data_IF_673059662973
#
_entry.id   IF_673059662973
#
_cell.length_a   1.000
_cell.length_b   1.000
_cell.length_c   1.000
_cell.angle_alpha   90.00
_cell.angle_beta   90.00
_cell.angle_gamma   90.00
#
_symmetry.space_group_name_H-M   'P 1'
#
loop_
_entity.id
_entity.type
_entity.pdbx_description
1 polymer ?
#
# COMPACT_ATOMS: atom_id res chain seq x y z
N UNK A 1 4.23 23.46 -14.45
CA UNK A 1 3.15 22.32 -14.31
C UNK A 1 3.82 21.22 -14.08
N UNK A 2 3.12 20.35 -12.96
CA UNK A 2 4.37 19.19 -12.21
C UNK A 2 2.93 17.84 -11.69
N UNK A 3 2.37 17.37 -12.91
CA UNK A 3 2.04 16.51 -12.50
C UNK A 3 1.51 15.55 -13.71
N UNK A 4 1.72 14.01 -13.40
CA UNK A 4 1.47 13.01 -14.42
C UNK A 4 0.61 12.41 -13.86
N UNK A 5 -0.67 12.41 -14.60
CA UNK A 5 -1.83 11.10 -13.87
C UNK A 5 -1.85 9.72 -14.53
N UNK A 6 -1.54 9.06 -13.69
CA UNK A 6 -1.74 7.11 -13.45
C UNK A 6 -3.24 7.03 -13.23
N UNK A 7 -3.11 5.92 -14.89
CA UNK A 7 -4.46 5.55 -14.58
C UNK A 7 -4.61 3.97 -14.42
N UNK A 8 -5.35 3.62 -13.72
CA UNK A 8 -6.36 2.22 -12.98
C UNK A 8 -7.48 1.93 -13.64
N UNK A 9 -7.17 0.09 -14.52
CA UNK A 9 -8.56 -0.30 -14.99
C UNK A 9 -8.85 -1.42 -14.18
N UNK A 10 -9.67 -1.88 -13.77
CA UNK A 10 -10.27 -2.95 -13.10
C UNK A 10 -11.10 -3.73 -14.22
N UNK A 11 -10.52 -5.23 -14.05
CA UNK A 11 -10.71 -5.92 -14.87
C UNK A 11 -11.70 -7.07 -14.21
N UNK A 12 -13.19 -6.91 -13.36
CA UNK A 12 -13.23 -8.11 -12.20
C UNK A 12 -13.60 -9.79 -12.83
N UNK A 13 -14.10 -9.46 -14.03
CA UNK A 13 -14.53 -10.97 -14.88
C UNK A 13 -13.09 -11.77 -15.73
N UNK A 14 -11.91 -10.94 -15.27
CA UNK A 14 -10.52 -10.91 -15.48
C UNK A 14 -10.31 -13.21 -15.44
N UNK A 15 -10.32 -13.62 -16.48
CA UNK A 15 -10.27 -15.15 -16.23
C UNK A 15 -8.74 -15.44 -16.20
N UNK A 16 -7.74 -15.73 -14.99
CA UNK A 16 -6.62 -16.18 -15.23
C UNK A 16 -6.67 -18.06 -15.53
N UNK A 17 -5.67 -17.75 -16.25
CA UNK A 17 -5.28 -19.58 -16.67
C UNK A 17 -3.74 -20.21 -15.65
N UNK A 18 -4.40 -21.18 -15.06
CA UNK A 18 -3.15 -21.88 -14.41
C UNK A 18 -2.41 -22.88 -14.98
N UNK A 19 -1.36 -23.01 -14.22
CA UNK A 19 -0.33 -23.99 -14.83
C UNK A 19 -0.83 -25.01 -15.70
N UNK A 20 -1.66 -25.76 -14.70
CA UNK A 20 -2.66 -26.80 -15.12
C UNK A 20 -3.13 -26.48 -16.19
N UNK A 21 -4.02 -25.88 -16.82
CA UNK A 21 -4.81 -25.13 -18.19
C UNK A 21 -6.14 -25.01 -17.90
N UNK A 22 -6.41 -25.12 -16.20
CA UNK A 22 -7.86 -24.89 -15.72
C UNK A 22 -7.87 -23.13 -15.79
N UNK A 23 -8.74 -22.32 -16.34
CA UNK A 23 -9.45 -20.81 -16.05
C UNK A 23 -10.05 -20.68 -14.72
N UNK A 24 -9.73 -19.51 -13.99
CA UNK A 24 -10.68 -19.54 -12.92
C UNK A 24 -10.75 -17.88 -12.99
N UNK A 25 -12.46 -17.30 -13.05
CA UNK A 25 -11.96 -15.79 -12.97
C UNK A 25 -11.99 -15.59 -11.40
N UNK A 26 -10.60 -14.81 -11.38
CA UNK A 26 -9.86 -14.09 -10.49
C UNK A 26 -10.42 -12.49 -10.65
N UNK A 27 -10.09 -11.63 -11.27
CA UNK A 27 -10.14 -10.35 -11.28
C UNK A 27 -8.60 -10.18 -11.73
N UNK A 28 -8.82 -8.76 -12.14
CA UNK A 28 -7.76 -8.05 -12.34
C UNK A 28 -7.35 -6.93 -12.22
N UNK A 29 -6.36 -5.86 -12.06
CA UNK A 29 -6.18 -4.41 -12.16
C UNK A 29 -4.92 -4.23 -12.83
N UNK A 30 -5.04 -3.70 -13.45
CA UNK A 30 -4.24 -2.84 -14.76
C UNK A 30 -3.98 -1.20 -13.84
N UNK A 31 -2.23 -1.24 -14.05
CA UNK A 31 -2.00 0.56 -13.57
C UNK A 31 -1.30 0.52 -14.91
N UNK A 32 -1.22 1.71 -15.48
CA UNK A 32 -0.43 2.62 -16.65
C UNK A 32 -0.27 3.64 -15.98
N UNK A 33 0.99 3.72 -15.82
CA UNK A 33 2.18 4.84 -15.33
C UNK A 33 2.68 5.52 -16.28
N UNK A 34 1.45 7.18 -16.15
CA UNK A 34 1.54 8.78 -17.07
C UNK A 34 3.03 9.38 -17.14
N UNK A 35 3.95 9.34 -16.45
CA UNK A 35 5.38 9.41 -16.74
C UNK A 35 5.79 9.16 -17.69
N UNK A 36 6.61 10.84 -17.75
CA UNK A 36 7.75 10.57 -19.27
C UNK A 36 7.17 11.32 -20.61
N UNK A 37 7.97 11.49 -21.67
CA UNK A 37 7.70 11.99 -23.10
C UNK A 37 6.63 11.23 -23.61
N UNK A 38 6.28 9.63 -23.20
CA UNK A 38 5.72 9.30 -23.92
C UNK A 38 4.74 8.17 -22.79
N UNK A 39 3.70 8.69 -22.46
CA UNK A 39 2.77 8.30 -21.39
C UNK A 39 2.25 6.86 -21.95
N UNK A 40 2.40 6.06 -21.03
CA UNK A 40 1.66 4.67 -21.26
C UNK A 40 2.23 3.61 -22.13
N UNK A 41 3.50 3.81 -22.18
CA UNK A 41 4.12 3.45 -23.37
C UNK A 41 4.98 1.73 -22.76
N UNK A 42 4.85 1.88 -21.46
CA UNK A 42 5.38 1.05 -21.02
C UNK A 42 4.08 -0.32 -20.32
N UNK A 43 4.40 -1.02 -21.06
CA UNK A 43 3.47 -2.61 -20.32
C UNK A 43 2.71 -2.05 -18.90
N UNK A 44 1.76 -2.72 -18.59
CA UNK A 44 0.92 -1.85 -17.72
C UNK A 44 1.07 -2.87 -16.55
N UNK A 45 1.92 -2.29 -15.30
CA UNK A 45 1.61 -3.16 -14.23
C UNK A 45 0.05 -4.15 -14.03
N UNK A 46 0.32 -5.68 -13.47
CA UNK A 46 -1.01 -5.99 -13.33
C UNK A 46 -1.00 -6.93 -12.27
N UNK A 47 -2.12 -6.34 -11.51
CA UNK A 47 -2.30 -7.25 -9.96
C UNK A 47 -3.83 -8.21 -10.23
N UNK A 48 -3.43 -9.64 -9.74
CA UNK A 48 -4.55 -10.07 -10.04
C UNK A 48 -4.93 -10.92 -8.46
N UNK A 49 -6.28 -11.18 -8.84
CA UNK A 49 -7.09 -11.31 -7.51
C UNK A 49 -6.75 -12.79 -7.28
N UNK A 50 -6.85 -12.90 -5.57
CA UNK A 50 -5.90 -14.13 -5.16
C UNK A 50 -7.53 -15.51 -5.32
N UNK A 51 -8.80 -15.05 -4.77
CA UNK A 51 -10.25 -15.91 -4.43
C UNK A 51 -10.68 -16.21 -6.07
N UNK A 52 -11.30 -17.02 -6.13
CA UNK A 52 -12.45 -17.40 -7.29
C UNK A 52 -13.10 -16.57 -7.30
N UNK A 53 -13.89 -16.23 -8.26
CA UNK A 53 -14.92 -15.80 -8.40
C UNK A 53 -15.11 -14.31 -7.18
N UNK A 54 -14.41 -13.84 -7.06
CA UNK A 54 -14.57 -12.88 -6.05
C UNK A 54 -14.20 -11.14 -6.09
N UNK A 55 -14.25 -11.61 -7.65
CA UNK A 55 -14.73 -9.82 -8.55
C UNK A 55 -13.56 -9.07 -8.71
N UNK A 56 -12.62 -9.34 -8.19
CA UNK A 56 -10.96 -8.49 -7.51
C UNK A 56 -11.42 -7.24 -8.45
N UNK A 57 -10.79 -6.05 -8.61
CA UNK A 57 -11.05 -4.85 -8.91
C UNK A 57 -12.23 -4.30 -9.43
N UNK A 58 -13.50 -4.69 -8.81
CA UNK A 58 -14.71 -4.15 -8.75
C UNK A 58 -14.73 -3.00 -8.35
N UNK A 59 -14.31 -2.28 -7.42
CA UNK A 59 -14.10 -0.91 -7.07
C UNK A 59 -12.57 -0.73 -6.62
N UNK A 60 -12.29 0.35 -6.84
CA UNK A 60 -11.09 1.43 -6.99
C UNK A 60 -10.82 2.40 -6.44
N UNK A 61 -10.42 2.68 -5.06
CA UNK A 61 -10.37 3.91 -4.47
C UNK A 61 -9.20 4.56 -4.67
N UNK A 62 -8.35 6.39 -4.69
CA UNK A 62 -7.42 6.10 -4.21
C UNK A 62 -7.77 7.16 -2.73
N UNK A 63 -6.18 6.45 -1.57
CA UNK A 63 -6.13 7.04 -0.11
C UNK A 63 -5.08 7.72 -0.37
N UNK A 64 -4.54 8.63 -1.17
CA UNK A 64 -3.51 9.39 -1.11
C UNK A 64 -2.52 9.27 -0.13
N UNK A 65 -1.41 9.69 0.50
CA UNK A 65 -0.58 9.30 1.37
C UNK A 65 -1.14 8.55 2.38
N UNK A 66 -1.56 7.07 2.83
CA UNK A 66 -2.05 6.35 4.08
C UNK A 66 -1.40 6.56 5.00
N UNK A 67 0.32 6.09 4.79
CA UNK A 67 1.16 5.84 5.69
C UNK A 67 2.23 6.90 6.07
N UNK A 68 1.70 8.07 5.20
CA UNK A 68 2.57 9.26 5.36
C UNK A 68 4.08 9.30 4.53
N UNK A 69 4.52 8.16 3.84
CA UNK A 69 5.94 7.38 3.49
C UNK A 69 6.18 8.47 2.38
N UNK A 70 5.21 9.53 1.81
CA UNK A 70 5.67 10.13 0.64
C UNK A 70 5.42 9.76 -0.37
N UNK A 71 4.23 8.95 -0.80
CA UNK A 71 3.96 8.65 -2.17
C UNK A 71 2.23 8.75 -2.36
N UNK A 72 1.63 9.44 -3.11
CA UNK A 72 0.51 10.12 -3.17
C UNK A 72 0.16 11.00 -2.93
N UNK A 73 1.07 11.65 -2.04
CA UNK A 73 0.83 13.23 -1.31
C UNK A 73 0.74 14.16 -2.45
N UNK A 74 0.12 15.70 -1.71
CA UNK A 74 0.67 16.43 -2.69
C UNK A 74 1.81 16.92 -3.30
N UNK A 75 2.15 17.13 -4.57
CA UNK A 75 2.97 17.08 -5.31
C UNK A 75 4.15 18.74 -4.51
N UNK A 76 5.36 18.02 -4.29
CA UNK A 76 6.18 19.33 -3.70
C UNK A 76 6.92 19.52 -5.88
N UNK A 77 5.56 20.55 -5.66
CA UNK A 77 6.94 21.13 -6.64
C UNK A 77 8.65 21.82 -6.40
N UNK A 78 9.46 21.51 -6.94
CA UNK A 78 10.68 22.07 -6.23
C UNK A 78 11.41 23.19 -7.68
N UNK A 79 11.71 23.94 -7.49
CA UNK A 79 12.81 24.75 -8.42
C UNK A 79 14.39 24.69 -8.06
N UNK A 80 15.06 24.05 -9.24
CA UNK A 80 16.59 23.41 -9.11
C UNK A 80 17.11 24.88 -9.14
N UNK A 81 17.43 25.52 -7.71
CA UNK A 81 18.57 26.57 -8.23
C UNK A 81 19.88 26.26 -9.00
N UNK A 82 19.67 27.39 -10.31
CA UNK A 82 20.82 27.48 -11.11
C UNK A 82 20.60 27.03 -12.27
N UNK A 83 19.77 26.27 -12.73
CA UNK A 83 19.11 25.88 -14.29
C UNK A 83 17.83 26.87 -15.03
N UNK A 84 17.50 27.83 -13.99
CA UNK A 84 16.71 28.40 -14.61
C UNK A 84 14.63 27.83 -13.64
N UNK A 85 13.28 28.77 -14.15
CA UNK A 85 12.53 28.18 -13.54
C UNK A 85 11.84 27.10 -13.81
N UNK A 86 12.73 26.22 -14.53
CA UNK A 86 12.11 25.20 -14.30
C UNK A 86 12.04 24.16 -13.06
N UNK A 87 10.43 24.13 -12.96
CA UNK A 87 9.92 23.16 -12.03
C UNK A 87 9.87 21.81 -12.06
N UNK A 88 11.24 21.20 -11.43
CA UNK A 88 11.16 19.65 -11.44
C UNK A 88 10.14 18.83 -10.64
N UNK A 89 9.11 17.84 -10.65
CA UNK A 89 8.91 16.84 -10.05
C UNK A 89 9.94 15.97 -8.97
N UNK A 90 9.21 16.45 -8.20
CA UNK A 90 10.30 15.60 -7.29
C UNK A 90 10.18 13.97 -6.98
N UNK A 91 9.15 13.38 -7.53
CA UNK A 91 8.79 12.18 -7.53
C UNK A 91 7.44 11.99 -8.41
N UNK A 92 7.33 11.26 -9.37
CA UNK A 92 6.06 10.79 -9.99
C UNK A 92 5.77 9.61 -9.06
N UNK A 93 4.69 9.61 -8.25
CA UNK A 93 4.57 8.42 -7.50
C UNK A 93 3.32 7.95 -7.32
N UNK A 94 2.64 6.84 -7.53
CA UNK A 94 1.15 6.33 -7.55
C UNK A 94 1.03 6.70 -6.02
N UNK A 95 -0.28 6.88 -5.83
CA UNK A 95 -1.02 7.43 -4.27
C UNK A 95 -1.64 5.94 -4.36
N UNK A 96 -1.65 5.83 -2.87
CA UNK A 96 -2.41 4.31 -2.12
C UNK A 96 -3.02 3.81 -2.67
N UNK A 97 -4.13 2.76 -2.82
CA UNK A 97 -5.20 2.10 -3.17
C UNK A 97 -6.21 1.39 -2.53
N UNK A 98 -7.00 1.49 -2.64
CA UNK A 98 -7.52 0.37 -1.81
C UNK A 98 -8.87 -0.41 -2.92
N UNK A 99 -8.77 -1.50 -3.24
CA UNK A 99 -9.15 -2.49 -4.45
C UNK A 99 -10.35 -2.90 -3.50
N UNK A 100 -11.53 -3.51 -4.02
CA UNK A 100 -12.71 -4.00 -3.37
C UNK A 100 -12.87 -5.94 -4.71
N UNK A 101 -12.91 -6.38 -3.42
CA UNK A 101 -13.79 -8.03 -3.83
C UNK A 101 -15.05 -7.97 -3.40
N UNK A 102 -15.84 -7.66 -4.14
CA UNK A 102 -17.38 -7.86 -2.82
C UNK A 102 -18.01 -8.80 -2.63
N UNK A 103 -17.20 -10.20 -3.62
CA UNK A 103 -17.42 -11.59 -3.61
C UNK A 103 -16.40 -12.33 -2.77
N UNK A 104 -15.15 -11.69 -2.32
CA UNK A 104 -14.00 -12.67 -1.95
C UNK A 104 -13.78 -12.96 -0.68
N UNK A 105 -13.41 -13.53 0.10
CA UNK A 105 -13.28 -14.03 1.45
C UNK A 105 -13.99 -15.30 1.72
N UNK A 106 -13.94 -15.78 2.93
CA UNK A 106 -14.50 -16.91 3.58
C UNK A 106 -16.36 -16.55 3.54
N UNK A 107 -17.11 -17.24 2.65
CA UNK A 107 -18.46 -17.30 2.36
C UNK A 107 -18.74 -16.16 1.45
N UNK A 108 -17.85 -15.84 0.88
CA UNK A 108 -18.42 -14.80 -0.13
C UNK A 108 -18.91 -13.05 0.24
N UNK A 109 -18.28 -12.89 1.72
CA UNK A 109 -18.53 -11.76 2.50
C UNK A 109 -18.47 -10.49 1.64
N UNK A 110 -17.18 -10.51 1.34
CA UNK A 110 -16.35 -9.05 -0.04
C UNK A 110 -15.08 -8.60 1.08
N UNK A 111 -14.13 -8.53 0.28
CA UNK A 111 -12.66 -8.01 1.15
C UNK A 111 -11.89 -6.62 0.40
N UNK A 112 -12.19 -5.85 0.97
CA UNK A 112 -11.03 -4.68 0.22
C UNK A 112 -9.18 -4.94 0.68
N UNK A 113 -8.74 -4.38 -0.39
CA UNK A 113 -7.28 -5.00 -0.13
C UNK A 113 -6.50 -3.17 -0.57
N UNK A 114 -5.62 -3.18 0.32
CA UNK A 114 -4.93 -1.78 0.32
C UNK A 114 -3.27 -2.16 -0.30
N UNK A 115 -2.99 -1.33 -0.92
CA UNK A 115 -2.24 -1.23 -1.93
C UNK A 115 -1.25 -0.35 -1.87
N UNK A 116 0.20 0.10 -1.11
CA UNK A 116 0.99 1.10 -1.18
C UNK A 116 1.72 1.26 -2.29
N UNK A 117 1.47 2.67 -2.72
CA UNK A 117 2.55 2.93 -3.81
C UNK A 117 3.96 3.14 -3.73
N UNK A 118 5.14 3.09 -4.37
CA UNK A 118 6.05 3.08 -4.42
C UNK A 118 6.54 3.57 -6.09
N UNK A 119 7.90 4.08 -5.80
CA UNK A 119 8.94 4.91 -6.70
C UNK A 119 8.56 4.15 -8.61
N UNK A 120 7.75 2.65 -8.60
CA UNK A 120 7.71 2.14 -9.69
C UNK A 120 6.34 1.54 -9.66
N UNK A 121 5.37 2.18 -9.18
CA UNK A 121 4.16 1.89 -9.30
C UNK A 121 3.38 1.46 -8.28
N UNK A 122 2.81 0.47 -7.74
CA UNK A 122 2.42 -0.34 -6.68
C UNK A 122 3.16 -1.07 -5.92
N UNK A 123 2.93 -1.47 -4.62
CA UNK A 123 3.64 -2.85 -4.17
C UNK A 123 2.13 -4.12 -4.99
N UNK A 124 3.12 -5.53 -5.00
CA UNK A 124 2.50 -6.38 -5.86
C UNK A 124 1.48 -7.02 -4.65
N UNK A 125 2.32 -6.58 -3.74
CA UNK A 125 1.68 -7.31 -2.26
C UNK A 125 0.71 -6.49 -1.71
N UNK A 126 -0.48 -6.24 -1.19
CA UNK A 126 -1.13 -5.79 -0.13
C UNK A 126 -0.44 -5.82 0.65
N UNK A 127 -0.33 -4.19 1.21
CA UNK A 127 -0.35 -4.18 3.13
C UNK A 127 -0.96 -4.79 4.07
N UNK A 128 -2.60 -4.16 3.55
CA UNK A 128 -3.30 -4.94 4.49
C UNK A 128 -4.79 -5.24 3.73
N UNK A 129 -5.08 -5.92 4.34
CA UNK A 129 -6.44 -7.13 3.78
C UNK A 129 -7.72 -6.52 4.65
N UNK A 130 -8.45 -6.01 4.48
CA UNK A 130 -10.15 -5.75 5.36
C UNK A 130 -10.92 -6.62 5.00
N UNK A 131 -11.09 -7.72 6.07
CA UNK A 131 -12.29 -9.06 5.64
C UNK A 131 -13.85 -7.85 6.15
N UNK A 132 -14.75 -8.51 5.63
CA UNK A 132 -15.86 -7.82 5.80
C UNK A 132 -16.68 -8.19 7.16
N UNK A 133 -16.82 -7.26 8.40
CA UNK A 133 -16.92 -7.76 9.29
C UNK A 133 -18.53 -7.78 9.39
N UNK A 134 -19.57 -7.69 8.00
CA UNK A 134 -20.91 -8.25 8.15
C UNK A 134 -21.49 -9.79 8.03
N UNK A 135 -21.98 -10.30 8.88
CA UNK A 135 -22.28 -11.71 8.17
C UNK A 135 -23.18 -11.57 6.68
N UNK A 136 -23.05 -13.17 6.32
CA UNK A 136 -23.32 -13.15 4.78
C UNK A 136 -22.86 -12.59 3.86
N UNK A 137 -23.69 -12.06 2.26
CA UNK A 137 -22.85 -11.84 0.84
C UNK A 137 -23.05 -10.58 1.37
N UNK A 138 -22.25 -10.20 1.78
CA UNK A 138 -22.51 -8.18 2.30
C UNK A 138 -21.91 -7.68 1.20
N UNK A 139 -21.26 -8.14 0.33
CA UNK A 139 -20.86 -7.46 -1.04
C UNK A 139 -19.58 -5.93 -0.52
N UNK A 140 -19.07 -6.68 0.49
CA UNK A 140 -17.99 -5.43 1.50
C UNK A 140 -17.11 -4.98 0.29
N UNK A 141 -16.93 -3.96 -0.37
CA UNK A 141 -16.06 -3.18 -0.87
C UNK A 141 -16.80 -3.59 -2.34
N UNK A 142 -17.54 -3.36 -2.37
CA UNK A 142 -18.34 -3.00 -3.91
C UNK A 142 -18.13 -1.35 -4.11
N UNK A 143 -18.22 -0.36 -2.88
CA UNK A 143 -17.94 0.83 -3.23
C UNK A 143 -17.10 1.38 -2.31
N UNK A 144 -16.08 1.88 -2.55
CA UNK A 144 -14.98 3.00 -2.13
C UNK A 144 -14.76 4.42 -1.94
N UNK A 145 -14.26 4.38 -0.93
CA UNK A 145 -14.34 6.49 -0.97
C UNK A 145 -13.03 6.24 -0.35
N UNK A 146 -11.74 6.96 -0.38
CA UNK A 146 -10.59 7.67 0.33
C UNK A 146 -10.34 8.82 0.27
N UNK A 147 -9.32 9.03 1.01
CA UNK A 147 -8.04 10.60 0.57
C UNK A 147 -8.95 11.22 1.35
N UNK A 148 -8.94 11.38 2.24
CA UNK A 148 -9.98 12.32 2.89
C UNK A 148 -10.00 11.87 4.69
N UNK A 149 -9.56 12.94 5.57
CA UNK A 149 -8.92 12.53 7.09
C UNK A 149 -10.76 13.70 7.12
N UNK A 150 -11.34 12.43 7.94
CA UNK A 150 -12.68 12.51 8.80
C UNK A 150 -12.85 13.39 10.18
N UNK A 151 -11.49 12.59 10.98
CA UNK A 151 -10.96 13.38 12.47
C UNK A 151 -10.35 13.89 12.76
N UNK A 152 -10.00 14.36 11.80
CA UNK A 152 -8.94 15.61 11.84
C UNK A 152 -7.31 14.94 12.49
N UNK A 153 -7.10 14.18 12.27
CA UNK A 153 -5.79 13.21 12.75
C UNK A 153 -4.60 13.37 12.04
N UNK A 154 -4.77 13.99 10.44
CA UNK A 154 -3.57 14.52 9.51
C UNK A 154 -3.49 13.04 8.71
N UNK A 155 -4.40 11.86 9.02
CA UNK A 155 -4.11 10.35 8.11
C UNK A 155 -5.20 10.44 7.27
N UNK A 156 -5.43 9.96 6.17
CA UNK A 156 -6.76 9.97 5.30
C UNK A 156 -7.53 8.63 5.84
N UNK A 157 -8.71 8.70 5.65
CA UNK A 157 -9.53 7.58 6.46
C UNK A 157 -10.16 6.67 4.55
N UNK A 158 -10.88 5.82 5.08
CA UNK A 158 -11.68 4.91 4.09
C UNK A 158 -13.05 4.52 4.54
N UNK A 159 -14.01 5.10 3.97
CA UNK A 159 -15.44 4.09 3.45
C UNK A 159 -15.36 3.18 2.76
N UNK A 160 -16.18 2.28 3.35
CA UNK A 160 -16.67 0.99 2.67
C UNK A 160 -18.20 0.54 2.16
N UNK A 161 -18.55 0.39 1.34
CA UNK A 161 -19.89 0.12 1.25
C UNK A 161 -20.64 -1.47 1.43
N UNK A 162 -21.34 -1.76 1.97
CA UNK A 162 -21.41 -3.15 1.82
C UNK A 162 -23.22 -3.15 1.62
N UNK A 163 -23.47 -2.94 0.20
CA UNK A 163 -25.03 -2.73 0.07
C UNK A 163 -26.14 -4.28 0.47
N UNK A 164 -25.36 -5.31 0.03
CA UNK A 164 -26.11 -6.74 1.07
C UNK A 164 -26.69 -6.68 1.72
N UNK A 165 -26.07 -5.98 3.43
CA UNK A 165 -26.47 -5.97 4.72
C UNK A 165 -26.78 -4.29 4.62
N UNK A 166 -26.97 -3.40 4.31
CA UNK A 166 -27.69 -2.26 3.98
C UNK A 166 -26.90 -1.03 5.08
N UNK A 167 -25.06 -1.68 4.83
CA UNK A 167 -23.97 -0.77 5.79
C UNK A 167 -22.81 -0.06 5.10
N UNK A 168 -22.24 0.62 5.78
CA UNK A 168 -20.85 1.51 5.32
C UNK A 168 -20.29 1.11 6.95
N UNK A 169 -19.18 0.35 6.43
CA UNK A 169 -17.99 0.39 7.14
C UNK A 169 -16.88 1.88 7.15
N UNK A 170 -16.68 1.85 8.48
CA UNK A 170 -15.56 3.66 8.47
C UNK A 170 -14.14 2.73 8.96
N UNK A 171 -13.12 3.24 8.28
CA UNK A 171 -11.75 2.52 8.73
C UNK A 171 -10.82 4.07 8.69
N UNK A 172 -10.33 3.98 10.01
CA UNK A 172 -9.46 5.36 10.16
C UNK A 172 -7.83 5.27 10.36
N UNK A 173 -7.13 6.07 9.31
CA UNK A 173 -6.08 5.98 9.29
C UNK A 173 -5.54 6.04 10.61
N UNK A 174 -4.41 5.49 11.05
CA UNK A 174 -3.33 5.82 12.21
C UNK A 174 -2.02 6.09 12.25
N UNK A 175 -1.45 7.14 12.82
CA UNK A 175 -0.33 7.82 12.90
C UNK A 175 0.78 6.35 13.32
N UNK A 176 1.53 6.94 11.81
CA UNK A 176 2.72 6.07 11.92
C UNK A 176 3.85 6.16 12.56
N UNK A 177 4.82 5.45 13.62
CA UNK A 177 5.45 6.12 14.17
C UNK A 177 7.06 4.98 13.36
N UNK A 178 8.22 5.84 13.01
CA UNK A 178 9.04 5.20 12.32
C UNK A 178 10.38 5.19 13.75
N UNK A 179 10.81 4.10 14.25
CA UNK A 179 11.75 4.13 15.27
C UNK A 179 13.20 3.60 14.28
N UNK A 180 14.16 4.41 14.68
CA UNK A 180 15.92 4.33 14.27
C UNK A 180 16.28 3.65 15.55
N UNK A 181 16.86 2.51 15.57
CA UNK A 181 17.98 1.94 16.08
C UNK A 181 19.40 1.33 15.62
N UNK A 182 20.08 2.14 16.58
CA UNK A 182 21.52 1.84 16.44
C UNK A 182 22.34 1.01 17.42
N UNK A 183 22.84 -0.04 17.10
CA UNK A 183 23.56 -0.64 18.11
C UNK A 183 25.50 -0.59 17.55
N UNK A 184 26.28 -0.32 18.93
CA UNK A 184 27.89 0.01 18.20
C UNK A 184 27.96 -1.20 19.15
N UNK A 185 28.81 -1.96 18.89
CA UNK A 185 29.63 -2.90 19.17
C UNK A 185 30.99 -2.78 18.99
N UNK A 186 31.79 -3.06 19.86
CA UNK A 186 33.32 -3.33 19.57
C UNK A 186 33.85 -4.20 18.16
N UNK A 187 34.53 -4.22 17.26
CA UNK A 187 34.86 -4.83 16.62
C UNK A 187 35.53 -6.48 16.88
N UNK A 188 35.87 -6.28 17.99
CA UNK A 188 36.28 -7.41 18.63
C UNK A 188 37.19 -7.25 19.82
N UNK A 189 37.05 -8.41 21.09
CA UNK A 189 37.10 -8.16 22.54
C UNK A 189 38.61 -8.88 22.61
N UNK A 190 39.27 -8.41 23.45
CA UNK A 190 40.30 -8.80 23.45
C UNK A 190 40.67 -9.37 24.59
N UNK A 191 41.61 -10.50 25.03
CA UNK A 191 40.57 -11.46 26.18
C UNK A 191 41.83 -10.94 27.27
N UNK A 192 42.57 -10.76 27.15
CA UNK A 192 44.34 -9.99 27.42
C UNK A 192 43.84 -8.38 28.40
N UNK A 193 43.16 -7.80 27.87
CA UNK A 193 41.91 -6.50 28.28
C UNK A 193 41.64 -6.76 29.55
N UNK A 194 41.32 -6.98 30.51
CA UNK A 194 40.56 -7.46 31.66
C UNK A 194 40.09 -6.04 32.45
N UNK A 195 39.55 -4.86 31.77
CA UNK A 195 38.86 -3.96 32.75
C UNK A 195 37.99 -3.53 33.14
N UNK A 196 37.37 -4.47 33.15
CA UNK A 196 35.85 -4.33 34.27
C UNK A 196 36.43 -5.67 35.61
N UNK A 197 35.67 -5.29 36.52
CA UNK A 197 35.55 -6.10 37.99
C UNK A 197 34.12 -6.83 38.43
N UNK A 198 33.86 -8.32 38.27
CA UNK A 198 32.67 -8.61 38.59
C UNK A 198 32.49 -8.17 40.06
N UNK A 199 31.15 -8.00 40.05
CA UNK A 199 30.38 -7.57 41.23
C UNK A 199 30.57 -8.45 42.57
N UNK A 200 30.19 -9.91 42.50
CA UNK A 200 30.23 -11.62 43.10
C UNK A 200 31.45 -11.94 43.53
N UNK A 201 32.66 -11.90 42.50
CA UNK A 201 33.31 -12.47 42.70
C UNK A 201 34.91 -11.79 42.97
N UNK A 202 34.91 -10.44 42.62
CA UNK A 202 35.77 -9.57 42.44
C UNK A 202 36.85 -10.12 40.77
N UNK A 203 36.35 -11.05 40.43
CA UNK A 203 37.31 -11.62 39.25
C UNK A 203 37.23 -10.29 37.85
N UNK A 204 38.07 -10.17 37.43
CA UNK A 204 38.78 -8.86 36.04
C UNK A 204 38.47 -9.76 35.11
N UNK A 205 37.50 -9.47 34.28
CA UNK A 205 37.06 -10.03 32.99
C UNK A 205 37.30 -8.95 31.67
N UNK A 206 37.29 -9.32 30.30
CA UNK A 206 37.40 -8.73 29.38
C UNK A 206 36.02 -8.07 28.46
N UNK A 207 36.39 -7.18 28.16
CA UNK A 207 34.52 -6.48 27.72
C UNK A 207 34.94 -5.86 26.07
#
# INVERSE_FOLDING_TARGET
>A
GCRHHDVLVGAPLYLAQHPNGQRSELGRLYLYLGGGQRPFARPPQTLTGTHPYGRFATAIASLGDLDKDGYGGAPGCVVVPGRGTRWVLTSPVSPDVAVGAPLGGDGGSGQVFIFRGQSEGLMPVPTQRLDSPFPGPAAFGFALRGATDLDGNGYPDLLVGAYGVAKVAVYRGQPVVVARTQLSVPDGLNPKILACVLPVSNAHVSW
#
